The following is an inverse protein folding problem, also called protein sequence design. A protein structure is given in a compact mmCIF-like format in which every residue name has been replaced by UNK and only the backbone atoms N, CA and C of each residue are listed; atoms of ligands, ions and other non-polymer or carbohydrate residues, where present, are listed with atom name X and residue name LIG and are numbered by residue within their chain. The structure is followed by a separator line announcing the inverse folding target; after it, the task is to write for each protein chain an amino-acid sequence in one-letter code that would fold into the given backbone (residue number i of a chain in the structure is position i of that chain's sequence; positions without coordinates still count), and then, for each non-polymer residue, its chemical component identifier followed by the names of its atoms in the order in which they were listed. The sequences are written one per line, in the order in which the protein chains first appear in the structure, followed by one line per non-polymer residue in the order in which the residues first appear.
data_IF_778958145085
#
_entry.id   IF_778958145085
#
_cell.length_a   1.000
_cell.length_b   1.000
_cell.length_c   1.000
_cell.angle_alpha   90.00
_cell.angle_beta   90.00
_cell.angle_gamma   90.00
#
_symmetry.space_group_name_H-M   'P 1'
#
loop_
_entity.id
_entity.type
_entity.pdbx_description
1 polymer ?
#
# COMPACT_ATOMS: atom_id res chain seq x y z
N UNK A 1 45.81 -11.24 88.63
CA UNK A 1 46.36 -11.42 86.99
C UNK A 1 45.00 -11.22 86.17
N UNK A 2 44.17 -10.14 86.36
CA UNK A 2 42.88 -10.49 85.62
C UNK A 2 42.48 -9.20 84.57
N UNK A 3 43.67 -7.91 84.60
CA UNK A 3 43.47 -6.98 83.71
C UNK A 3 43.59 -7.28 82.02
N UNK A 4 44.75 -8.13 81.60
CA UNK A 4 44.94 -8.73 80.28
C UNK A 4 44.22 -9.43 79.82
N UNK A 5 42.97 -10.53 80.56
CA UNK A 5 42.08 -10.82 80.03
C UNK A 5 40.66 -10.16 79.55
N UNK A 6 40.57 -9.06 80.11
CA UNK A 6 39.46 -7.39 80.02
C UNK A 6 39.90 -7.27 78.87
N UNK A 7 41.12 -6.80 78.69
CA UNK A 7 41.23 -5.76 77.57
C UNK A 7 41.21 -6.52 76.24
N UNK A 8 41.57 -7.62 75.93
CA UNK A 8 41.34 -8.83 75.23
C UNK A 8 40.15 -8.59 74.59
N UNK A 9 39.01 -9.01 75.51
CA UNK A 9 37.72 -9.18 75.39
C UNK A 9 37.01 -7.70 74.73
N UNK A 10 37.66 -6.76 75.18
CA UNK A 10 37.60 -5.71 75.36
C UNK A 10 37.42 -5.62 73.32
N UNK A 11 38.96 -5.86 73.45
CA UNK A 11 39.12 -5.21 71.79
C UNK A 11 38.40 -6.53 71.13
N UNK A 12 38.30 -7.51 71.22
CA UNK A 12 38.20 -8.78 70.43
C UNK A 12 36.12 -8.25 70.10
N UNK A 13 35.36 -7.73 71.20
CA UNK A 13 34.17 -7.13 71.09
C UNK A 13 34.24 -5.89 70.18
N UNK A 14 35.06 -5.38 69.88
CA UNK A 14 35.11 -3.97 69.49
C UNK A 14 35.52 -4.28 67.76
N UNK A 15 36.25 -5.59 67.64
CA UNK A 15 36.63 -5.79 66.09
C UNK A 15 35.38 -6.21 65.69
N UNK A 16 34.39 -7.40 66.83
CA UNK A 16 33.24 -8.12 66.18
C UNK A 16 31.88 -6.96 65.60
N UNK A 17 31.82 -5.77 66.50
CA UNK A 17 30.93 -4.44 66.00
C UNK A 17 31.73 -3.74 64.78
N UNK A 18 32.82 -3.60 64.71
CA UNK A 18 33.00 -3.28 63.09
C UNK A 18 33.17 -4.12 62.18
N UNK A 19 33.24 -5.25 62.55
CA UNK A 19 33.08 -6.22 61.44
C UNK A 19 31.59 -6.40 60.86
N UNK A 20 30.67 -6.43 61.88
CA UNK A 20 29.10 -6.04 61.97
C UNK A 20 29.47 -4.96 61.41
N UNK A 21 29.27 -4.14 61.43
CA UNK A 21 28.88 -2.49 60.80
C UNK A 21 29.71 -2.93 59.18
N UNK A 22 30.25 -2.73 59.41
CA UNK A 22 31.26 -3.19 57.82
C UNK A 22 30.57 -3.85 56.60
N UNK A 23 29.57 -5.48 57.33
CA UNK A 23 28.92 -6.11 56.94
C UNK A 23 27.98 -5.84 56.58
N UNK A 24 27.08 -4.99 57.32
CA UNK A 24 25.98 -4.77 57.30
C UNK A 24 26.01 -3.26 55.89
N UNK A 25 26.70 -2.52 55.99
CA UNK A 25 27.35 -1.34 55.30
C UNK A 25 27.06 -2.03 53.48
N UNK A 26 28.23 -3.08 53.68
CA UNK A 26 28.19 -3.40 52.19
C UNK A 26 26.90 -4.78 51.99
N UNK A 27 26.28 -5.41 52.84
CA UNK A 27 24.88 -5.65 52.32
C UNK A 27 23.98 -4.86 51.89
N UNK A 28 23.73 -3.63 52.50
CA UNK A 28 22.94 -2.96 52.24
C UNK A 28 22.72 -2.18 50.82
N UNK A 29 24.17 -2.13 50.20
CA UNK A 29 24.63 -1.64 48.95
C UNK A 29 24.04 -3.08 48.21
N UNK A 30 23.66 -4.01 48.86
CA UNK A 30 23.46 -4.84 46.85
C UNK A 30 21.82 -4.96 47.29
N UNK A 31 21.53 -5.54 45.79
CA UNK A 31 20.12 -5.70 45.55
C UNK A 31 20.26 -6.91 46.30
N UNK A 32 18.62 -6.79 47.55
CA UNK A 32 17.56 -7.85 48.30
C UNK A 32 17.37 -8.62 47.55
N UNK A 33 16.83 -10.38 47.90
CA UNK A 33 16.56 -10.96 47.13
C UNK A 33 14.69 -10.56 47.07
N UNK A 34 14.71 -9.86 47.71
CA UNK A 34 13.38 -9.16 47.17
C UNK A 34 12.98 -8.27 45.66
N UNK A 35 14.34 -7.42 45.35
CA UNK A 35 14.20 -6.61 44.33
C UNK A 35 14.12 -7.40 43.27
N UNK A 36 15.36 -8.59 43.43
CA UNK A 36 15.47 -9.33 42.32
C UNK A 36 13.60 -10.16 41.67
N UNK A 37 12.95 -10.28 42.63
CA UNK A 37 11.81 -11.23 42.78
C UNK A 37 11.02 -10.20 42.36
N UNK A 38 10.48 -8.86 42.94
CA UNK A 38 9.92 -7.84 41.94
C UNK A 38 10.73 -7.71 40.70
N UNK A 39 11.89 -7.15 40.12
CA UNK A 39 12.67 -7.59 39.12
C UNK A 39 11.60 -8.58 37.67
N UNK A 40 11.73 -9.63 38.30
CA UNK A 40 11.35 -10.92 37.60
C UNK A 40 10.14 -10.72 37.21
N UNK A 41 9.21 -10.46 38.34
CA UNK A 41 7.70 -10.32 37.88
C UNK A 41 7.45 -9.39 37.06
N UNK A 42 7.88 -8.04 37.25
CA UNK A 42 8.34 -6.94 36.37
C UNK A 42 8.87 -7.57 34.89
N UNK A 43 9.97 -8.42 34.72
CA UNK A 43 10.65 -8.67 33.49
C UNK A 43 9.24 -9.30 33.18
N UNK A 44 8.54 -10.59 33.99
CA UNK A 44 7.28 -11.46 33.09
C UNK A 44 6.03 -10.50 32.88
N UNK A 45 5.50 -10.20 33.55
CA UNK A 45 4.50 -8.98 32.80
C UNK A 45 4.95 -8.13 31.50
N UNK A 46 6.06 -7.81 31.80
CA UNK A 46 6.43 -6.92 30.11
C UNK A 46 6.67 -7.74 29.32
N UNK A 47 7.38 -8.81 29.67
CA UNK A 47 7.57 -10.29 28.05
C UNK A 47 6.19 -10.43 27.73
N UNK A 48 5.06 -10.61 28.73
CA UNK A 48 4.07 -11.35 28.30
C UNK A 48 2.96 -10.41 27.20
N UNK A 49 3.28 -8.74 27.95
CA UNK A 49 2.58 -7.73 27.49
C UNK A 49 3.04 -7.39 25.95
N UNK A 50 4.59 -7.69 25.64
CA UNK A 50 5.31 -7.56 24.34
C UNK A 50 5.03 -8.52 23.59
N UNK A 51 4.27 -9.75 23.83
CA UNK A 51 4.00 -10.98 23.10
C UNK A 51 2.82 -10.66 22.66
N UNK A 52 1.85 -10.21 23.34
CA UNK A 52 0.20 -9.81 23.03
C UNK A 52 0.50 -8.87 21.86
N UNK A 53 1.07 -7.57 22.39
CA UNK A 53 1.52 -6.18 21.56
C UNK A 53 1.89 -7.11 20.08
N UNK A 54 2.66 -7.77 19.75
CA UNK A 54 3.56 -8.64 18.64
C UNK A 54 2.09 -9.32 18.02
N UNK A 55 1.11 -10.03 18.41
CA UNK A 55 0.05 -10.70 17.81
C UNK A 55 -0.84 -9.58 18.10
N UNK A 56 -1.34 -8.22 18.13
CA UNK A 56 -1.78 -7.75 17.42
C UNK A 56 -1.65 -6.48 16.68
N UNK A 57 -0.55 -6.55 16.92
CA UNK A 57 0.40 -5.54 15.43
C UNK A 57 0.02 -6.57 14.54
N UNK A 58 0.58 -8.35 14.59
CA UNK A 58 -0.07 -9.10 13.26
C UNK A 58 -1.67 -9.16 12.80
N UNK A 59 -2.26 -9.05 13.80
CA UNK A 59 -3.52 -9.06 13.60
C UNK A 59 -3.95 -7.72 12.54
N UNK A 60 -3.45 -6.12 13.38
CA UNK A 60 -3.76 -5.31 12.37
C UNK A 60 -2.95 -5.31 11.03
N UNK A 61 -1.89 -5.88 10.90
CA UNK A 61 -1.13 -5.56 10.00
C UNK A 61 -2.10 -6.55 8.66
N UNK A 62 -2.48 -7.70 9.53
CA UNK A 62 -3.41 -8.68 8.08
C UNK A 62 -4.42 -7.90 8.03
N UNK A 63 -5.29 -6.97 9.06
CA UNK A 63 -6.78 -6.88 8.90
C UNK A 63 -6.44 -5.59 7.72
N UNK A 64 -5.51 -5.01 7.81
CA UNK A 64 -4.76 -3.68 6.74
C UNK A 64 -4.94 -4.35 5.41
N UNK A 65 -4.06 -5.49 4.96
CA UNK A 65 -3.55 -5.74 3.97
C UNK A 65 -4.50 -6.55 3.66
N UNK A 66 -6.13 -7.28 4.06
CA UNK A 66 -7.36 -7.21 3.77
C UNK A 66 -8.24 -5.96 3.34
N UNK A 67 -7.71 -4.78 4.23
CA UNK A 67 -8.72 -3.65 3.56
C UNK A 67 -8.30 -3.20 2.23
N UNK A 68 -6.81 -2.93 2.23
CA UNK A 68 -6.42 -2.66 0.86
C UNK A 68 -6.79 -3.36 0.29
N UNK A 69 -7.00 -4.75 -0.38
CA UNK A 69 -7.10 -5.80 -1.06
C UNK A 69 -8.40 -4.97 -1.42
N UNK A 70 -9.65 -5.03 -0.57
CA UNK A 70 -11.11 -5.02 -0.66
C UNK A 70 -11.13 -3.66 -1.73
N UNK A 71 -10.78 -2.65 -0.82
CA UNK A 71 -10.78 -1.25 -1.54
C UNK A 71 -9.91 -1.14 -2.85
N UNK A 72 -8.75 -2.20 -3.47
CA UNK A 72 -8.38 -1.97 -4.76
C UNK A 72 -9.29 -2.94 -5.67
N UNK A 73 -10.09 -3.76 -5.37
CA UNK A 73 -11.17 -4.34 -6.05
C UNK A 73 -12.48 -3.68 -6.14
N UNK A 74 -12.99 -2.92 -5.45
CA UNK A 74 -13.70 -1.45 -5.07
C UNK A 74 -13.49 -0.65 -6.41
N UNK A 75 -12.75 0.02 -6.18
CA UNK A 75 -11.78 0.82 -7.22
C UNK A 75 -11.67 0.38 -8.75
N UNK A 76 -11.23 -0.69 -8.53
CA UNK A 76 -11.38 -1.28 -10.03
C UNK A 76 -13.02 -1.68 -10.50
N UNK A 77 -13.51 -2.17 -9.62
CA UNK A 77 -14.86 -2.06 -10.06
C UNK A 77 -16.04 -0.91 -10.04
N UNK A 78 -15.38 0.01 -9.31
CA UNK A 78 -15.89 1.21 -10.16
C UNK A 78 -15.69 1.99 -11.56
N UNK A 79 -14.35 1.22 -11.51
CA UNK A 79 -13.87 2.29 -13.04
C UNK A 79 -13.95 0.68 -13.83
N UNK A 80 -14.77 -0.07 -14.03
CA UNK A 80 -14.91 -1.22 -15.03
C UNK A 80 -15.35 -0.43 -16.52
N UNK A 81 -16.14 0.13 -16.13
CA UNK A 81 -16.85 0.71 -17.52
C UNK A 81 -15.97 2.10 -18.12
N UNK A 82 -15.13 2.42 -17.22
CA UNK A 82 -14.03 3.62 -17.69
C UNK A 82 -12.51 3.08 -19.12
N UNK A 83 -12.91 4.02 -19.71
CA UNK A 83 -11.85 4.05 -20.53
C UNK A 83 -11.29 5.66 -20.90
N UNK A 84 -9.93 6.17 -21.10
CA UNK A 84 -9.34 7.09 -21.51
C UNK A 84 -8.99 7.17 -22.92
N UNK A 85 -9.39 7.90 -23.62
CA UNK A 85 -9.40 8.24 -24.69
C UNK A 85 -8.62 9.55 -24.80
N UNK A 86 -7.33 9.59 -25.89
CA UNK A 86 -6.40 10.35 -26.02
C UNK A 86 -5.98 10.60 -27.56
N UNK A 87 -5.83 12.05 -28.14
CA UNK A 87 -5.80 12.74 -29.40
C UNK A 87 -7.33 12.90 -29.84
N UNK A 88 -8.49 12.32 -29.13
CA UNK A 88 -9.86 12.69 -30.06
C UNK A 88 -10.41 14.23 -30.27
N UNK A 89 -9.59 14.98 -29.39
CA UNK A 89 -9.93 16.53 -29.12
C UNK A 89 -9.09 16.83 -30.38
N UNK A 90 -7.86 16.83 -30.48
CA UNK A 90 -7.53 17.34 -31.52
C UNK A 90 -7.97 17.09 -32.89
N UNK A 91 -8.58 15.94 -33.40
CA UNK A 91 -9.37 15.52 -34.30
C UNK A 91 -10.60 16.13 -34.67
N UNK A 92 -11.78 16.06 -33.64
CA UNK A 92 -13.03 17.04 -33.56
C UNK A 92 -12.59 18.62 -33.65
N UNK A 93 -12.79 19.00 -35.32
CA UNK A 93 -12.83 20.42 -35.04
C UNK A 93 -14.10 21.10 -34.57
N UNK A 94 -13.38 21.36 -33.66
CA UNK A 94 -14.16 23.01 -32.60
C UNK A 94 -14.81 23.67 -33.49
N UNK A 95 -16.18 23.55 -34.49
CA UNK A 95 -16.91 24.22 -35.08
C UNK A 95 -18.33 24.49 -34.31
N UNK A 96 -18.65 23.59 -33.26
CA UNK A 96 -20.25 23.59 -32.89
C UNK A 96 -20.30 23.10 -31.21
N UNK A 97 -21.34 23.14 -31.03
CA UNK A 97 -21.82 22.86 -29.49
C UNK A 97 -22.22 21.58 -29.20
N UNK A 98 -21.13 20.45 -29.75
CA UNK A 98 -21.26 19.08 -29.65
C UNK A 98 -20.70 18.62 -28.13
N UNK A 99 -21.29 18.14 -26.87
CA UNK A 99 -20.99 17.39 -25.85
C UNK A 99 -19.71 16.48 -26.34
N UNK A 100 -18.99 16.19 -25.23
CA UNK A 100 -17.98 15.01 -25.11
C UNK A 100 -18.40 13.84 -25.16
N UNK A 101 -19.89 13.88 -24.96
CA UNK A 101 -20.31 12.28 -25.33
C UNK A 101 -20.57 12.05 -27.00
N UNK A 102 -20.69 13.48 -27.50
CA UNK A 102 -21.26 13.20 -29.00
C UNK A 102 -20.25 12.94 -29.31
N UNK A 103 -18.44 13.21 -29.16
CA UNK A 103 -17.44 13.56 -29.96
C UNK A 103 -17.00 12.12 -30.12
N UNK A 104 -17.11 11.32 -28.70
CA UNK A 104 -16.85 9.73 -28.73
C UNK A 104 -17.96 9.13 -29.34
N UNK A 105 -18.99 8.93 -29.18
CA UNK A 105 -19.99 8.62 -30.11
C UNK A 105 -19.67 8.70 -31.57
N UNK A 106 -19.45 9.72 -32.20
CA UNK A 106 -18.70 10.03 -33.70
C UNK A 106 -17.43 8.97 -33.79
N UNK A 107 -16.61 9.11 -33.00
CA UNK A 107 -15.38 8.86 -32.81
C UNK A 107 -15.75 7.25 -33.26
N UNK A 108 -16.43 6.54 -32.32
CA UNK A 108 -16.58 5.15 -31.85
C UNK A 108 -17.00 4.68 -33.29
N UNK A 109 -18.05 5.37 -33.54
CA UNK A 109 -19.15 5.08 -35.53
C UNK A 109 -18.34 5.29 -36.40
N UNK A 110 -17.41 6.16 -36.16
CA UNK A 110 -16.68 6.29 -37.78
C UNK A 110 -15.26 6.32 -37.49
N UNK A 111 -14.68 5.79 -36.86
CA UNK A 111 -13.43 4.93 -36.58
C UNK A 111 -13.50 3.83 -36.07
N UNK A 112 -14.14 3.36 -34.90
CA UNK A 112 -14.27 2.33 -34.73
C UNK A 112 -15.20 1.41 -34.68
N UNK A 113 -15.89 1.23 -35.69
CA UNK A 113 -17.06 1.07 -36.61
C UNK A 113 -18.11 0.23 -35.55
N UNK A 114 -18.04 0.78 -34.57
CA UNK A 114 -19.13 0.38 -33.07
C UNK A 114 -19.90 1.54 -32.90
N UNK A 115 -21.13 1.39 -32.99
CA UNK A 115 -22.16 2.31 -32.79
C UNK A 115 -22.82 2.49 -31.23
N UNK A 116 -22.30 3.37 -30.64
CA UNK A 116 -22.82 3.72 -29.38
C UNK A 116 -23.51 4.98 -29.13
N UNK A 117 -24.76 4.89 -28.41
CA UNK A 117 -25.64 5.90 -28.33
C UNK A 117 -25.01 6.91 -27.63
N UNK A 118 -24.86 8.74 -27.59
CA UNK A 118 -24.44 9.75 -26.32
C UNK A 118 -25.08 9.36 -25.58
N UNK A 119 -26.28 8.95 -25.22
CA UNK A 119 -26.64 8.78 -23.62
C UNK A 119 -26.04 7.80 -22.75
N UNK A 120 -25.38 6.48 -23.37
CA UNK A 120 -24.92 6.24 -22.84
C UNK A 120 -23.09 5.65 -22.67
N UNK A 121 -23.00 6.97 -22.89
CA UNK A 121 -21.81 8.06 -22.67
C UNK A 121 -21.75 8.74 -21.39
N UNK A 122 -20.81 8.88 -20.54
CA UNK A 122 -20.72 10.31 -19.88
C UNK A 122 -18.93 10.63 -20.07
N UNK A 123 -18.54 11.56 -20.69
CA UNK A 123 -17.46 11.95 -21.32
C UNK A 123 -16.93 13.16 -20.07
N UNK A 124 -15.41 13.34 -19.96
CA UNK A 124 -14.65 14.47 -19.28
C UNK A 124 -13.76 14.73 -19.65
N UNK A 125 -13.35 16.03 -19.43
CA UNK A 125 -12.14 15.86 -19.55
C UNK A 125 -11.12 16.03 -18.22
N UNK A 126 -9.73 15.40 -18.33
CA UNK A 126 -8.55 15.03 -17.47
C UNK A 126 -8.22 16.22 -17.42
N UNK A 127 -7.52 16.67 -16.37
CA UNK A 127 -6.46 17.66 -16.04
C UNK A 127 -7.11 19.13 -15.65
N UNK A 128 -6.10 19.89 -15.60
CA UNK A 128 -6.90 21.49 -14.94
C UNK A 128 -7.36 22.50 -15.89
N UNK A 129 -7.08 22.15 -17.42
CA UNK A 129 -6.74 23.06 -18.24
C UNK A 129 -7.54 22.35 -19.92
N UNK A 130 -8.83 23.10 -20.10
CA UNK A 130 -9.35 22.07 -21.30
C UNK A 130 -8.55 22.61 -22.91
N UNK A 131 -7.86 21.70 -22.77
CA UNK A 131 -6.56 22.18 -23.66
C UNK A 131 -7.23 21.10 -24.99
N UNK A 132 -6.88 21.57 -26.40
CA UNK A 132 -7.04 20.80 -27.41
C UNK A 132 -5.98 19.16 -27.30
N UNK A 133 -5.88 18.93 -26.33
CA UNK A 133 -5.06 17.63 -26.05
C UNK A 133 -5.53 16.78 -24.83
N UNK A 134 -6.21 17.48 -24.46
CA UNK A 134 -6.65 16.28 -22.87
C UNK A 134 -7.13 14.86 -23.49
N UNK A 135 -6.83 14.43 -22.26
CA UNK A 135 -7.00 13.07 -22.24
C UNK A 135 -8.36 12.89 -21.78
N UNK A 136 -9.44 12.16 -22.22
CA UNK A 136 -10.95 12.30 -22.12
C UNK A 136 -11.47 11.29 -20.91
N UNK A 137 -11.44 10.95 -20.10
CA UNK A 137 -12.35 9.99 -19.52
C UNK A 137 -13.85 9.78 -19.77
N UNK A 138 -13.69 8.55 -20.08
CA UNK A 138 -15.37 8.16 -21.00
C UNK A 138 -15.75 7.09 -20.13
N UNK A 139 -16.89 7.14 -19.20
CA UNK A 139 -17.84 5.88 -18.82
C UNK A 139 -18.65 5.28 -19.15
N UNK A 140 -18.42 4.21 -19.47
CA UNK A 140 -20.04 3.68 -20.48
C UNK A 140 -20.93 3.18 -19.18
N UNK A 141 -22.60 3.45 -19.63
CA UNK A 141 -23.62 2.88 -19.42
C UNK A 141 -23.31 1.62 -18.55
N UNK A 142 -23.25 0.37 -20.36
CA UNK A 142 -22.86 -0.89 -20.41
C UNK A 142 -21.10 -1.58 -20.31
N UNK A 143 -21.20 -2.19 -19.55
CA UNK A 143 -20.12 -2.96 -19.69
C UNK A 143 -19.38 -3.72 -21.43
N UNK A 144 -20.32 -3.87 -21.91
CA UNK A 144 -20.69 -4.36 -23.34
C UNK A 144 -20.17 -3.49 -24.28
N UNK A 145 -20.50 -2.25 -24.10
CA UNK A 145 -20.10 -1.07 -25.27
C UNK A 145 -18.63 -0.84 -25.07
N UNK A 146 -18.08 -1.25 -23.48
CA UNK A 146 -16.33 -1.11 -23.25
C UNK A 146 -15.74 -2.10 -24.05
N UNK A 147 -16.34 -3.25 -24.25
CA UNK A 147 -15.54 -4.48 -24.40
C UNK A 147 -15.22 -4.42 -26.22
N UNK A 148 -16.73 -4.12 -26.96
CA UNK A 148 -16.78 -3.58 -28.09
C UNK A 148 -15.89 -2.39 -28.48
N UNK A 149 -15.39 -1.58 -27.60
CA UNK A 149 -14.37 -0.62 -27.89
C UNK A 149 -13.20 -1.56 -27.55
N UNK A 150 -12.79 -1.99 -26.71
CA UNK A 150 -11.44 -2.88 -26.40
C UNK A 150 -11.33 -3.40 -27.80
N UNK A 151 -12.23 -4.20 -28.40
CA UNK A 151 -11.95 -5.32 -29.68
C UNK A 151 -11.56 -4.69 -30.98
N UNK A 152 -12.09 -3.57 -30.86
CA UNK A 152 -11.57 -2.50 -31.79
C UNK A 152 -10.63 -1.40 -31.80
N UNK A 153 -9.66 -1.66 -30.48
CA UNK A 153 -8.76 -1.00 -30.80
C UNK A 153 -7.08 -1.10 -31.67
N UNK A 154 -7.21 -2.37 -32.09
CA UNK A 154 -6.73 -2.92 -32.78
C UNK A 154 -6.46 -1.96 -34.05
N UNK A 155 -7.94 -1.64 -34.72
CA UNK A 155 -7.72 -0.40 -35.73
C UNK A 155 -6.93 1.07 -35.73
N UNK A 156 -6.94 1.44 -34.34
CA UNK A 156 -6.37 2.69 -34.23
C UNK A 156 -4.44 2.65 -34.37
N UNK A 157 -4.01 1.40 -34.88
CA UNK A 157 -2.55 1.27 -34.90
C UNK A 157 -2.57 2.30 -36.00
N UNK A 158 -1.35 3.15 -35.78
CA UNK A 158 -1.00 4.68 -37.05
C UNK A 158 -1.58 6.05 -36.64
N UNK A 159 -2.87 5.31 -36.08
CA UNK A 159 -3.60 6.76 -36.44
C UNK A 159 -3.49 7.88 -35.61
N UNK A 160 -2.80 7.68 -34.74
CA UNK A 160 -2.38 8.84 -33.17
C UNK A 160 -3.31 8.88 -32.39
N UNK A 161 -4.55 8.15 -32.55
CA UNK A 161 -5.58 8.12 -31.26
C UNK A 161 -5.04 6.94 -30.42
N UNK A 162 -5.26 7.09 -28.89
CA UNK A 162 -4.78 6.08 -27.85
C UNK A 162 -5.74 5.62 -27.24
N UNK A 163 -6.50 4.71 -26.84
CA UNK A 163 -6.89 4.53 -25.87
C UNK A 163 -6.44 3.46 -25.07
N UNK A 164 -6.63 4.13 -23.37
CA UNK A 164 -6.45 3.16 -22.43
C UNK A 164 -7.34 2.74 -21.31
N UNK A 165 -7.38 1.69 -20.99
CA UNK A 165 -8.51 1.00 -19.75
C UNK A 165 -7.77 1.98 -18.65
N UNK A 166 -8.93 2.68 -18.12
CA UNK A 166 -8.82 3.33 -16.45
C UNK A 166 -8.81 1.96 -15.61
N UNK A 167 -7.90 2.15 -14.96
CA UNK A 167 -7.45 1.25 -13.99
C UNK A 167 -7.19 1.83 -12.42
N UNK A 168 -7.17 1.36 -11.49
CA UNK A 168 -6.42 1.61 -9.99
C UNK A 168 -4.89 1.79 -10.60
N UNK A 169 -4.25 2.84 -9.58
CA UNK A 169 -2.67 2.95 -9.75
C UNK A 169 -2.28 1.75 -9.49
N UNK A 170 -2.64 1.02 -8.51
CA UNK A 170 -1.86 0.22 -7.90
C UNK A 170 -2.19 -1.29 -9.05
N UNK A 171 -3.22 -1.85 -9.57
CA UNK A 171 -3.20 -2.32 -11.17
C UNK A 171 -2.35 -2.10 -12.33
N UNK A 172 -2.41 -0.37 -12.27
CA UNK A 172 -1.62 -0.04 -13.15
C UNK A 172 -0.11 -0.51 -13.26
N UNK A 173 0.50 -0.52 -12.17
CA UNK A 173 1.96 -0.47 -11.50
C UNK A 173 2.00 -2.24 -11.88
N UNK A 174 1.26 -3.10 -11.40
CA UNK A 174 1.28 -4.22 -11.65
C UNK A 174 1.24 -4.81 -13.14
N UNK A 175 0.77 -4.10 -13.67
CA UNK A 175 0.40 -4.45 -15.00
C UNK A 175 2.09 -4.17 -16.12
N UNK A 176 1.89 -2.60 -15.78
CA UNK A 176 3.26 -2.42 -16.29
C UNK A 176 4.64 -3.46 -16.03
N UNK A 177 4.69 -4.27 -15.20
CA UNK A 177 5.91 -5.17 -14.52
C UNK A 177 5.80 -6.43 -15.66
N UNK A 178 4.07 -6.81 -15.50
CA UNK A 178 4.15 -7.83 -16.43
C UNK A 178 4.20 -8.00 -17.85
N UNK A 179 4.20 -6.71 -18.30
CA UNK A 179 4.30 -6.13 -19.71
C UNK A 179 5.98 -5.73 -19.64
N UNK A 180 6.61 -5.63 -19.06
CA UNK A 180 7.95 -5.60 -18.87
C UNK A 180 8.75 -7.08 -18.79
N UNK A 181 7.99 -7.94 -18.32
CA UNK A 181 8.52 -9.36 -18.09
C UNK A 181 8.00 -10.43 -19.08
N UNK A 182 7.25 -9.89 -19.71
CA UNK A 182 6.23 -10.52 -21.52
C UNK A 182 7.48 -9.50 -22.42
N UNK A 183 8.24 -8.42 -22.24
CA UNK A 183 8.81 -8.08 -23.02
C UNK A 183 10.39 -8.70 -23.43
N UNK A 184 10.77 -9.10 -22.03
CA UNK A 184 11.59 -9.63 -21.35
C UNK A 184 11.61 -11.41 -22.23
N UNK A 185 10.50 -12.01 -21.97
CA UNK A 185 10.48 -13.22 -22.35
C UNK A 185 10.60 -13.32 -23.89
N UNK A 186 9.56 -12.34 -24.50
CA UNK A 186 9.17 -12.27 -26.37
C UNK A 186 10.86 -12.38 -26.80
N UNK A 187 11.78 -11.24 -26.11
CA UNK A 187 13.12 -11.00 -26.26
C UNK A 187 14.24 -12.16 -26.26
N UNK A 188 14.04 -13.44 -25.03
CA UNK A 188 14.43 -14.04 -25.49
C UNK A 188 13.92 -15.53 -25.82
N UNK A 189 12.58 -15.53 -26.43
CA UNK A 189 12.12 -16.89 -27.17
C UNK A 189 10.96 -15.86 -28.36
N UNK A 190 11.79 -15.59 -29.06
CA UNK A 190 11.11 -15.39 -30.59
C UNK A 190 9.90 -16.01 -30.64
N UNK A 191 9.66 -17.48 -30.72
CA UNK A 191 8.71 -18.32 -30.98
C UNK A 191 7.19 -17.75 -30.34
N UNK A 192 7.34 -17.14 -29.12
CA UNK A 192 6.58 -16.53 -28.41
C UNK A 192 5.07 -15.01 -29.32
N UNK A 193 5.86 -14.47 -30.00
CA UNK A 193 5.72 -13.34 -30.77
C UNK A 193 3.76 -13.63 -31.82
N UNK A 194 3.92 -14.97 -31.75
CA UNK A 194 2.60 -14.83 -32.56
C UNK A 194 1.22 -15.69 -32.08
N UNK A 195 1.60 -15.31 -30.98
CA UNK A 195 0.07 -16.05 -29.89
C UNK A 195 -0.04 -14.36 -28.98
#
# INVERSE_FOLDING_TARGET
MDKEGTSNEVVLNQMKAVLSDLLDSKLASLATKQDIHALREAYNSMKEENKLLRCEIQQLKEANVKSEKLMEDLDNKSRRNNLIFRGVLKHSSSGGTKTYSDIISEFCKDILKVEIMADNIHAFPLGSRDTSNSPLMVSFTHFRDKILVLGAIRTLKNTGFIIHQDVAEVTRKKRTKLILIRKELVRLNSRLRHH
#
